data_IF_267027475799
#
_entry.id   IF_267027475799
#
_cell.length_a   1.000
_cell.length_b   1.000
_cell.length_c   1.000
_cell.angle_alpha   90.00
_cell.angle_beta   90.00
_cell.angle_gamma   90.00
#
_symmetry.space_group_name_H-M   'P 1'
#
loop_
_entity.id
_entity.type
_entity.pdbx_description
1 polymer ?
#
# COMPACT_ATOMS: atom_id res chain seq x y z
N UNK A 1 -7.33 -2.95 -35.63
CA UNK A 1 -7.89 -3.49 -34.44
C UNK A 1 -7.45 -3.28 -32.65
N UNK A 2 -8.08 -2.69 -31.80
CA UNK A 2 -7.28 -1.95 -30.77
C UNK A 2 -7.98 -3.33 -29.43
N UNK A 3 -7.68 -4.32 -28.49
CA UNK A 3 -8.78 -5.12 -28.00
C UNK A 3 -8.59 -3.80 -27.05
N UNK A 4 -9.78 -3.78 -26.58
CA UNK A 4 -9.98 -2.88 -25.25
C UNK A 4 -10.14 -3.86 -24.10
N UNK A 5 -8.37 -3.57 -23.66
CA UNK A 5 -8.21 -4.34 -22.35
C UNK A 5 -8.88 -3.05 -21.12
N UNK A 6 -10.30 -4.51 -20.91
CA UNK A 6 -11.02 -3.27 -20.04
C UNK A 6 -10.10 -3.34 -18.81
N UNK A 7 -9.37 -2.27 -18.34
CA UNK A 7 -9.19 -2.06 -16.49
C UNK A 7 -10.31 -3.04 -15.67
N UNK A 8 -9.71 -4.36 -14.84
CA UNK A 8 -10.14 -5.03 -13.99
C UNK A 8 -9.41 -4.73 -12.82
N UNK A 9 -10.44 -4.33 -11.95
CA UNK A 9 -10.10 -3.72 -10.01
C UNK A 9 -9.41 -5.04 -9.88
N UNK A 10 -9.56 -6.38 -10.03
CA UNK A 10 -9.52 -7.21 -9.56
C UNK A 10 -9.41 -8.37 -10.87
N UNK A 11 -8.48 -9.46 -10.60
CA UNK A 11 -8.49 -10.81 -11.42
C UNK A 11 -9.02 -11.91 -10.73
N UNK A 12 -9.65 -12.84 -11.68
CA UNK A 12 -10.41 -13.63 -11.27
C UNK A 12 -9.54 -14.93 -11.89
N UNK A 13 -8.59 -15.36 -10.41
CA UNK A 13 -7.60 -16.53 -10.82
C UNK A 13 -7.45 -17.35 -9.51
N UNK A 14 -8.02 -18.66 -10.32
CA UNK A 14 -7.94 -19.96 -9.56
C UNK A 14 -9.23 -19.93 -8.30
N UNK A 15 -10.53 -19.19 -8.86
CA UNK A 15 -12.04 -19.33 -8.78
C UNK A 15 -12.07 -17.98 -7.70
N UNK A 16 -11.00 -17.74 -7.71
CA UNK A 16 -10.87 -15.62 -6.63
C UNK A 16 -10.73 -14.74 -7.31
N UNK A 17 -11.30 -13.70 -6.43
CA UNK A 17 -11.17 -12.41 -6.78
C UNK A 17 -9.53 -11.82 -6.25
N UNK A 18 -8.51 -11.29 -6.72
CA UNK A 18 -7.19 -10.93 -7.00
C UNK A 18 -7.32 -10.03 -7.13
N UNK A 19 -6.93 -8.84 -6.07
CA UNK A 19 -6.79 -7.48 -6.62
C UNK A 19 -5.37 -6.96 -6.29
N UNK A 20 -4.03 -8.00 -5.73
CA UNK A 20 -2.87 -7.56 -5.63
C UNK A 20 -2.29 -9.03 -4.88
N UNK A 21 -1.11 -8.77 -4.36
CA UNK A 21 -0.08 -9.50 -4.03
C UNK A 21 0.79 -9.27 -2.44
N UNK A 22 0.94 -9.98 -2.03
CA UNK A 22 1.59 -9.58 -0.66
C UNK A 22 2.84 -10.21 -0.22
N UNK A 23 3.80 -9.37 -0.57
CA UNK A 23 5.31 -9.75 -0.05
C UNK A 23 5.78 -9.61 1.47
N UNK A 24 6.85 -9.81 1.61
CA UNK A 24 7.92 -9.38 3.06
C UNK A 24 9.17 -9.12 3.06
N UNK A 25 9.37 -8.24 3.94
CA UNK A 25 10.84 -7.96 4.32
C UNK A 25 11.21 -8.00 5.30
N UNK A 26 12.39 -8.25 5.65
CA UNK A 26 13.06 -7.77 7.15
C UNK A 26 13.93 -6.60 7.07
N UNK A 27 13.04 -5.49 7.90
CA UNK A 27 13.22 -4.23 8.14
C UNK A 27 14.82 -4.23 9.25
N UNK A 28 16.08 -3.79 8.98
CA UNK A 28 16.95 -3.35 9.21
C UNK A 28 16.74 -2.54 10.77
N UNK A 29 16.05 -1.48 10.74
CA UNK A 29 15.73 -0.62 11.21
C UNK A 29 14.79 -0.80 12.26
N UNK A 30 13.77 -1.29 11.95
CA UNK A 30 12.49 -1.51 12.45
C UNK A 30 12.68 -3.45 13.36
N UNK A 31 13.58 -3.86 13.16
CA UNK A 31 14.16 -5.47 13.42
C UNK A 31 12.93 -6.30 13.81
N UNK A 32 11.91 -6.02 12.77
CA UNK A 32 10.88 -7.00 12.39
C UNK A 32 10.51 -7.46 11.03
N UNK A 33 10.00 -8.35 10.56
CA UNK A 33 9.27 -8.34 9.40
C UNK A 33 8.52 -7.40 9.04
N UNK A 34 8.49 -6.53 7.97
CA UNK A 34 7.22 -6.22 7.28
C UNK A 34 6.85 -7.03 6.36
N UNK A 35 5.19 -6.57 6.01
CA UNK A 35 4.31 -7.17 5.04
C UNK A 35 4.04 -6.03 4.33
N UNK A 36 3.94 -6.41 2.99
CA UNK A 36 3.53 -4.91 1.86
C UNK A 36 2.52 -5.64 0.97
N UNK A 37 1.16 -5.08 0.97
CA UNK A 37 0.21 -5.43 0.58
C UNK A 37 1.09 -4.21 -1.50
N UNK A 38 0.90 -5.12 -2.69
CA UNK A 38 1.42 -4.30 -4.15
C UNK A 38 0.14 -4.94 -5.02
N UNK A 39 -0.33 -3.54 -5.49
CA UNK A 39 -1.28 -3.70 -6.78
C UNK A 39 -0.16 -3.16 -7.74
N UNK A 40 0.17 -3.67 -8.98
CA UNK A 40 0.54 -2.91 -9.64
C UNK A 40 -0.48 -3.48 -11.03
N UNK A 41 -0.34 -1.63 -11.73
CA UNK A 41 -1.61 -1.32 -12.55
C UNK A 41 -1.25 -2.91 -13.93
N UNK A 42 -2.38 -3.10 -14.72
CA UNK A 42 -2.34 -3.70 -15.90
C UNK A 42 -1.23 -3.62 -17.00
N UNK A 43 -1.42 -1.90 -17.72
CA UNK A 43 -0.34 -1.48 -18.39
C UNK A 43 0.87 -1.38 -17.77
N UNK A 44 1.38 -1.74 -16.58
CA UNK A 44 2.62 -2.37 -16.42
C UNK A 44 3.22 -3.74 -16.19
N UNK A 45 2.01 -4.77 -16.53
CA UNK A 45 2.01 -5.96 -16.62
C UNK A 45 1.96 -6.49 -17.96
N UNK A 46 1.90 -5.45 -19.06
CA UNK A 46 1.86 -5.73 -19.86
C UNK A 46 3.54 -5.97 -21.27
N UNK A 47 3.61 -6.83 -21.14
CA UNK A 47 5.12 -7.20 -21.98
C UNK A 47 5.08 -6.44 -23.49
N UNK A 48 3.84 -5.94 -24.25
CA UNK A 48 3.81 -5.69 -25.02
C UNK A 48 4.11 -4.23 -25.71
N UNK A 49 4.32 -3.50 -24.31
CA UNK A 49 4.69 -2.07 -24.51
C UNK A 49 6.21 -1.74 -23.77
N UNK A 50 6.50 -0.66 -24.32
CA UNK A 50 7.84 -0.30 -23.46
C UNK A 50 8.17 -0.29 -22.05
N UNK A 51 9.33 -0.38 -21.72
CA UNK A 51 9.14 -0.34 -20.35
C UNK A 51 8.34 1.08 -19.67
N UNK A 52 7.34 1.47 -18.94
CA UNK A 52 6.85 2.89 -18.38
C UNK A 52 7.12 2.82 -17.54
N UNK A 53 7.05 4.54 -16.44
CA UNK A 53 7.72 4.22 -15.25
C UNK A 53 6.65 4.95 -14.84
N UNK A 54 5.59 4.21 -13.92
CA UNK A 54 4.46 4.67 -12.60
C UNK A 54 4.90 5.37 -11.65
N UNK A 55 3.77 5.94 -11.19
CA UNK A 55 3.78 6.59 -9.67
C UNK A 55 3.96 5.48 -8.48
N UNK A 56 4.49 5.48 -7.46
CA UNK A 56 3.84 4.91 -6.20
C UNK A 56 3.44 5.40 -5.48
N UNK A 57 1.89 4.66 -4.72
CA UNK A 57 1.44 5.18 -3.65
C UNK A 57 1.98 4.56 -2.53
N UNK A 58 2.25 4.74 -1.27
CA UNK A 58 3.11 4.23 -0.05
C UNK A 58 2.05 4.64 0.48
N UNK A 59 0.99 3.36 0.83
CA UNK A 59 -0.27 3.86 1.55
C UNK A 59 0.18 2.90 3.20
N UNK A 60 0.04 4.29 3.91
CA UNK A 60 -0.37 3.70 5.43
C UNK A 60 -1.58 3.24 5.70
N UNK A 61 -1.40 2.30 6.97
CA UNK A 61 -2.94 1.78 7.65
C UNK A 61 -3.04 0.76 5.81
N UNK A 62 -2.08 0.05 5.72
CA UNK A 62 -2.91 -0.74 4.72
C UNK A 62 -3.52 -2.15 4.35
N UNK A 63 -3.74 -2.63 5.75
CA UNK A 63 -4.79 -3.24 5.64
C UNK A 63 -6.41 -2.66 5.97
N UNK A 64 -6.34 -1.60 6.32
CA UNK A 64 -7.48 -0.86 6.13
C UNK A 64 -8.17 -0.37 5.38
N UNK A 65 -7.12 0.44 3.90
CA UNK A 65 -7.13 1.04 3.26
C UNK A 65 -7.01 0.59 1.43
N UNK A 66 -5.97 -0.95 1.39
CA UNK A 66 -5.82 -0.98 0.44
C UNK A 66 -6.77 -1.37 -0.59
N UNK A 67 -7.64 -1.94 -0.31
CA UNK A 67 -9.21 -2.39 -1.08
C UNK A 67 -9.84 -1.29 -1.66
N UNK A 68 -9.66 -0.43 -0.85
CA UNK A 68 -10.54 0.90 -1.53
C UNK A 68 -9.34 1.51 -2.34
N UNK A 69 -8.40 2.14 -1.72
CA UNK A 69 -7.67 3.20 -2.70
C UNK A 69 -7.33 2.63 -3.72
N UNK A 70 -6.94 1.19 -4.10
CA UNK A 70 -6.48 0.58 -5.57
C UNK A 70 -7.92 0.34 -6.09
N UNK A 71 -8.85 0.60 -5.68
CA UNK A 71 -10.34 0.32 -6.47
C UNK A 71 -10.61 1.58 -6.80
N UNK A 72 -10.25 2.84 -6.30
CA UNK A 72 -10.37 4.28 -7.10
C UNK A 72 -9.56 4.65 -8.09
N UNK A 73 -7.99 4.37 -7.60
CA UNK A 73 -6.83 4.38 -8.66
C UNK A 73 -6.92 4.12 -9.79
N UNK A 74 -7.33 2.20 -9.64
CA UNK A 74 -7.55 2.38 -11.09
C UNK A 74 -8.56 2.53 -11.85
N UNK A 75 -10.33 2.85 -11.20
CA UNK A 75 -11.14 3.48 -11.64
C UNK A 75 -11.17 4.76 -12.23
N UNK A 76 -10.10 5.50 -11.57
CA UNK A 76 -10.03 6.96 -11.78
C UNK A 76 -8.42 7.15 -13.18
N UNK A 77 -7.79 5.99 -12.95
CA UNK A 77 -6.96 5.79 -14.41
C UNK A 77 -7.14 5.63 -15.28
N UNK A 78 -8.39 4.33 -15.22
CA UNK A 78 -8.52 3.76 -16.67
C UNK A 78 -9.39 4.61 -17.45
N UNK A 79 -9.37 4.32 -18.82
CA UNK A 79 -10.34 4.92 -19.86
C UNK A 79 -11.66 4.86 -19.21
N UNK A 80 -12.25 5.94 -19.84
CA UNK A 80 -12.21 7.49 -20.11
C UNK A 80 -12.28 8.07 -19.68
N UNK A 81 -11.76 7.76 -17.97
CA UNK A 81 -11.96 9.17 -17.01
C UNK A 81 -10.34 9.54 -16.85
N UNK A 82 -9.14 8.92 -17.12
CA UNK A 82 -7.86 9.53 -17.28
C UNK A 82 -7.76 10.47 -16.49
N UNK A 83 -8.23 10.64 -14.89
CA UNK A 83 -7.81 11.33 -14.17
C UNK A 83 -6.84 11.72 -12.84
N UNK A 84 -6.58 10.25 -13.24
CA UNK A 84 -5.03 10.65 -12.57
C UNK A 84 -4.07 9.18 -13.65
N UNK A 85 -2.82 9.04 -13.07
CA UNK A 85 -1.93 8.04 -13.95
C UNK A 85 -2.68 6.99 -13.61
N UNK A 86 -2.25 5.35 -14.14
CA UNK A 86 -1.89 3.85 -13.65
C UNK A 86 -0.54 4.35 -12.61
N UNK A 87 -0.91 3.96 -11.72
CA UNK A 87 -0.08 4.04 -10.38
C UNK A 87 -0.22 2.67 -9.69
N UNK A 88 1.07 2.14 -9.09
CA UNK A 88 1.38 0.78 -8.41
C UNK A 88 0.80 1.44 -6.79
N UNK A 89 0.26 0.85 -6.16
CA UNK A 89 -0.09 1.11 -4.98
C UNK A 89 0.70 -0.11 -3.82
N UNK A 90 1.59 0.46 -2.67
CA UNK A 90 2.06 -0.38 -1.86
C UNK A 90 1.44 -0.04 -0.78
N UNK A 91 0.42 -1.16 0.18
CA UNK A 91 -0.09 -0.63 1.11
C UNK A 91 0.95 -1.66 2.14
N UNK A 92 1.24 -1.04 3.62
CA UNK A 92 2.38 -1.31 4.63
C UNK A 92 0.90 -1.53 5.93
N UNK A 93 0.88 -2.60 6.19
CA UNK A 93 -0.08 -3.09 6.87
C UNK A 93 0.91 -2.57 8.48
N UNK A 94 0.31 -2.37 9.48
CA UNK A 94 1.17 -2.14 11.06
C UNK A 94 1.06 -3.32 11.67
N UNK A 95 2.41 -3.10 12.50
CA UNK A 95 2.58 -4.60 13.25
C UNK A 95 2.22 -3.99 14.79
N UNK A 96 2.59 -2.58 15.19
CA UNK A 96 2.53 -1.90 16.03
C UNK A 96 2.25 -0.58 15.21
N UNK A 97 1.06 0.05 15.48
CA UNK A 97 0.66 1.23 14.59
C UNK A 97 0.64 2.10 15.66
N UNK A 98 0.51 2.07 16.86
CA UNK A 98 0.74 3.44 17.94
C UNK A 98 2.16 3.69 18.24
N UNK A 99 3.33 2.78 17.61
CA UNK A 99 4.74 2.65 17.65
C UNK A 99 4.90 3.63 16.90
N UNK A 100 4.42 3.05 15.33
CA UNK A 100 5.31 3.64 13.96
C UNK A 100 4.38 4.74 13.69
N UNK A 101 3.28 4.87 14.09
CA UNK A 101 2.48 6.48 13.86
C UNK A 101 2.45 7.46 14.84
N UNK A 102 3.29 7.51 15.80
CA UNK A 102 3.88 8.53 16.86
C UNK A 102 5.34 8.73 16.57
N UNK A 103 5.07 10.97 16.81
CA UNK A 103 6.71 10.68 16.62
C UNK A 103 7.43 10.87 17.75
N UNK A 104 6.61 11.16 18.93
CA UNK A 104 7.39 10.96 20.55
C UNK A 104 6.40 10.42 21.15
N UNK A 105 7.43 9.83 22.17
CA UNK A 105 7.02 8.48 23.20
C UNK A 105 6.34 9.74 23.66
N UNK A 106 4.72 9.11 24.58
CA UNK A 106 4.04 9.64 25.58
C UNK A 106 5.25 9.33 26.73
N UNK A 107 5.01 11.21 27.62
CA UNK A 107 5.44 11.05 28.46
C UNK A 107 4.64 10.92 29.98
N UNK A 108 3.79 10.84 30.18
CA UNK A 108 2.68 11.00 31.53
C UNK A 108 2.33 9.31 31.58
N UNK A 109 1.79 9.24 32.55
CA UNK A 109 0.80 8.59 33.35
C UNK A 109 -0.76 8.97 32.92
N UNK A 110 -0.99 10.32 32.70
CA UNK A 110 -2.29 10.96 32.18
C UNK A 110 -2.92 10.24 30.90
N UNK A 111 -2.19 9.51 30.36
CA UNK A 111 -3.43 8.63 29.07
C UNK A 111 -3.99 7.60 29.65
N UNK A 112 -5.30 7.67 29.20
CA UNK A 112 -6.17 6.68 29.43
C UNK A 112 -5.79 5.45 29.31
N UNK A 113 -5.82 4.24 30.09
CA UNK A 113 -5.01 2.98 29.94
C UNK A 113 -5.36 1.88 28.69
N UNK A 114 -6.26 2.71 27.77
CA UNK A 114 -6.33 2.31 26.35
C UNK A 114 -4.94 2.83 25.33
N UNK A 115 -4.33 3.72 25.97
CA UNK A 115 -3.39 3.86 24.89
C UNK A 115 -2.26 3.76 25.43
N UNK A 116 -1.72 2.00 24.74
CA UNK A 116 -0.29 1.80 24.51
C UNK A 116 0.30 2.44 24.58
N UNK A 117 1.64 1.77 25.57
CA UNK A 117 2.65 2.37 26.12
C UNK A 117 4.41 2.32 25.31
N UNK A 118 3.09 1.65 23.95
CA UNK A 118 4.49 1.51 23.22
C UNK A 118 4.38 2.87 21.82
N UNK A 119 3.88 4.25 22.20
CA UNK A 119 4.15 5.08 21.54
C UNK A 119 5.86 5.36 21.21
N UNK A 120 5.91 6.61 20.04
CA UNK A 120 7.46 6.79 19.73
C UNK A 120 8.41 6.38 19.06
N UNK A 121 8.12 5.59 18.33
CA UNK A 121 8.81 4.96 17.06
C UNK A 121 8.86 5.53 15.14
N UNK A 122 7.92 7.04 15.37
CA UNK A 122 7.72 7.22 13.66
C UNK A 122 8.80 7.83 13.21
N UNK A 123 9.92 8.32 13.53
CA UNK A 123 11.04 8.37 13.30
C UNK A 123 11.91 6.89 12.46
N UNK A 124 12.03 6.03 13.35
CA UNK A 124 12.25 4.65 12.86
C UNK A 124 11.72 3.90 11.78
N UNK A 125 10.41 4.30 11.67
CA UNK A 125 9.75 3.99 10.69
C UNK A 125 9.18 4.72 9.44
N UNK A 126 9.76 6.07 9.70
CA UNK A 126 9.85 7.39 8.47
C UNK A 126 10.77 6.10 7.52
N UNK A 127 12.33 6.38 8.70
CA UNK A 127 13.77 5.44 8.24
C UNK A 127 13.33 4.27 6.87
N UNK A 128 11.92 3.56 7.35
CA UNK A 128 11.94 2.65 6.85
C UNK A 128 10.75 2.22 5.80
N UNK A 129 10.42 3.40 5.33
CA UNK A 129 9.57 3.95 4.16
C UNK A 129 10.93 4.62 3.19
N UNK A 130 11.98 5.15 3.57
CA UNK A 130 12.86 5.15 2.39
C UNK A 130 14.08 4.67 2.27
#
# INVERSE_FOLDING_TARGET
MVGSALAQAQTVKNNAIVIGRVDSLMSDVLKEKRKLWVYVPDGAAASVYAPQRYPVVYLLDGDAWFTTTTGVIQKLSGFPNSVCPEMIVVGIPNTNRTRDLTPSASTTDDMPAFVPKASGGGENFTVFLE
#
